data_IF_824696275876
#
_entry.id   IF_824696275876
#
_cell.length_a   1.000
_cell.length_b   1.000
_cell.length_c   1.000
_cell.angle_alpha   90.00
_cell.angle_beta   90.00
_cell.angle_gamma   90.00
#
_symmetry.space_group_name_H-M   'P 1'
#
loop_
_entity.id
_entity.type
_entity.pdbx_description
1 polymer ?
#
# COMPACT_ATOMS: atom_id res chain seq x y z
N UNK A 1 56.75 26.34 -84.28
CA UNK A 1 57.64 24.91 -83.69
C UNK A 1 58.03 25.29 -82.24
N UNK A 2 56.96 25.16 -80.88
CA UNK A 2 57.00 24.91 -80.06
C UNK A 2 57.07 23.60 -79.29
N UNK A 3 57.70 23.41 -78.51
CA UNK A 3 57.67 22.05 -77.73
C UNK A 3 57.06 22.14 -76.67
N UNK A 4 55.87 21.78 -76.36
CA UNK A 4 55.27 22.13 -74.73
C UNK A 4 56.07 20.94 -73.48
N UNK A 5 56.48 21.18 -72.66
CA UNK A 5 57.13 19.73 -71.56
C UNK A 5 55.27 20.16 -70.65
N UNK A 6 55.00 18.78 -70.12
CA UNK A 6 54.13 18.70 -69.23
C UNK A 6 54.44 18.11 -68.21
N UNK A 7 54.46 18.65 -66.79
CA UNK A 7 55.12 18.35 -65.98
C UNK A 7 53.89 18.15 -64.82
N UNK A 8 54.11 16.50 -64.46
CA UNK A 8 53.78 15.32 -63.97
C UNK A 8 53.61 16.08 -62.33
N UNK A 9 51.68 16.67 -61.73
CA UNK A 9 52.26 16.77 -60.61
C UNK A 9 51.41 15.55 -60.28
N UNK A 10 52.24 15.14 -58.81
CA UNK A 10 52.06 14.37 -57.96
C UNK A 10 51.12 14.03 -56.56
N UNK A 11 49.64 14.27 -57.07
CA UNK A 11 48.62 14.58 -55.44
C UNK A 11 49.34 13.14 -54.56
N UNK A 12 49.54 13.64 -53.44
CA UNK A 12 49.57 12.52 -52.53
C UNK A 12 48.55 12.89 -51.54
N UNK A 13 47.61 11.91 -51.57
CA UNK A 13 46.38 11.54 -50.48
C UNK A 13 47.06 11.45 -49.31
N UNK A 14 46.94 12.47 -48.53
CA UNK A 14 47.32 11.68 -47.24
C UNK A 14 45.40 11.30 -46.35
N UNK A 15 45.75 10.20 -46.27
CA UNK A 15 44.24 10.01 -45.45
C UNK A 15 44.13 10.04 -43.96
N UNK A 16 43.33 10.93 -43.54
CA UNK A 16 43.36 10.87 -42.45
C UNK A 16 42.68 10.25 -41.21
N UNK A 17 42.64 9.35 -40.61
CA UNK A 17 42.05 8.51 -39.81
C UNK A 17 41.56 9.22 -38.67
N UNK A 18 40.60 9.79 -38.60
CA UNK A 18 39.88 10.21 -37.39
C UNK A 18 39.23 8.58 -36.35
N UNK A 19 39.72 8.67 -35.86
CA UNK A 19 39.09 7.96 -34.32
C UNK A 19 38.00 8.90 -33.79
N UNK A 20 36.96 8.53 -34.09
CA UNK A 20 35.49 8.76 -33.84
C UNK A 20 35.67 8.14 -31.96
N UNK A 21 35.90 9.00 -31.13
CA UNK A 21 36.00 7.97 -29.75
C UNK A 21 34.53 8.60 -29.63
N UNK A 22 33.42 7.02 -29.97
CA UNK A 22 32.45 7.07 -29.27
C UNK A 22 32.31 7.52 -27.80
N UNK A 23 31.90 8.64 -27.08
CA UNK A 23 31.59 8.78 -25.97
C UNK A 23 30.16 7.97 -25.91
N UNK A 24 30.26 7.00 -24.74
CA UNK A 24 29.18 6.57 -24.59
C UNK A 24 28.57 7.43 -23.42
N UNK A 25 27.66 8.14 -23.48
CA UNK A 25 26.92 9.04 -22.53
C UNK A 25 26.37 7.61 -21.71
N UNK A 26 27.14 7.40 -20.70
CA UNK A 26 26.55 7.21 -19.30
C UNK A 26 25.16 7.45 -19.17
N UNK A 27 23.86 7.07 -19.60
CA UNK A 27 22.68 7.68 -18.88
C UNK A 27 22.45 7.54 -17.29
N UNK A 28 22.93 8.91 -16.84
CA UNK A 28 22.97 9.03 -15.96
C UNK A 28 21.36 8.81 -15.24
N UNK A 29 20.92 7.25 -14.46
CA UNK A 29 19.96 6.80 -13.96
C UNK A 29 19.50 8.23 -13.39
N UNK A 30 18.27 8.33 -13.40
CA UNK A 30 17.58 9.38 -12.41
C UNK A 30 17.64 9.25 -10.80
N UNK A 31 16.84 10.11 -10.17
CA UNK A 31 17.00 9.33 -8.68
C UNK A 31 15.82 8.24 -8.73
N UNK A 32 16.54 7.36 -7.76
CA UNK A 32 15.27 6.12 -7.24
C UNK A 32 14.00 7.16 -6.54
N UNK A 33 13.26 6.52 -7.33
CA UNK A 33 11.38 6.91 -6.82
C UNK A 33 10.87 5.62 -6.12
N UNK A 34 10.67 5.90 -5.05
CA UNK A 34 10.15 5.48 -3.84
C UNK A 34 8.34 5.47 -3.83
N UNK A 35 7.05 4.91 -4.06
CA UNK A 35 6.12 5.29 -3.78
C UNK A 35 5.02 4.54 -2.62
N UNK A 36 4.47 5.42 -1.77
CA UNK A 36 3.66 4.43 -0.90
C UNK A 36 2.74 5.58 -0.71
N UNK A 37 1.92 5.35 0.77
CA UNK A 37 0.23 6.13 1.27
C UNK A 37 0.40 6.89 1.57
N UNK A 38 1.23 8.30 1.49
CA UNK A 38 0.97 9.37 1.81
C UNK A 38 1.24 9.73 3.33
N UNK A 39 0.77 10.52 3.91
CA UNK A 39 0.71 10.98 5.67
C UNK A 39 0.78 10.47 6.70
N UNK A 40 0.70 10.04 7.78
CA UNK A 40 1.53 9.93 8.85
C UNK A 40 2.26 8.40 8.70
N UNK A 41 2.12 7.80 7.57
CA UNK A 41 2.02 6.37 7.27
C UNK A 41 3.88 6.65 6.25
N UNK A 42 3.64 7.44 5.61
CA UNK A 42 4.89 7.70 4.62
C UNK A 42 5.43 8.87 5.18
N UNK A 43 5.58 9.57 6.34
CA UNK A 43 6.27 10.44 6.95
C UNK A 43 7.03 9.55 7.93
N UNK A 44 6.26 8.48 8.37
CA UNK A 44 6.94 7.65 9.39
C UNK A 44 7.98 6.45 8.70
N UNK A 45 7.60 6.37 7.65
CA UNK A 45 8.63 5.81 6.64
C UNK A 45 9.96 6.77 5.93
N UNK A 46 9.54 7.45 5.94
CA UNK A 46 10.33 8.98 5.83
C UNK A 46 11.72 9.00 7.14
N UNK A 47 11.00 8.69 8.11
CA UNK A 47 11.93 8.92 9.63
C UNK A 47 12.33 7.54 9.72
N UNK A 48 12.35 6.40 8.74
CA UNK A 48 12.74 5.64 9.46
C UNK A 48 13.49 4.72 8.45
N UNK A 49 13.29 4.53 7.31
CA UNK A 49 13.81 3.92 5.72
C UNK A 49 13.98 5.29 5.06
N UNK A 50 13.15 6.14 4.73
CA UNK A 50 13.65 6.95 3.49
C UNK A 50 15.21 7.68 3.36
N UNK A 51 14.96 8.74 4.47
CA UNK A 51 16.26 9.08 5.38
C UNK A 51 17.62 8.59 5.47
N UNK A 52 16.94 7.65 6.21
CA UNK A 52 18.42 6.52 6.61
C UNK A 52 18.90 5.88 6.08
N UNK A 53 18.00 5.27 4.63
CA UNK A 53 18.46 4.85 3.64
C UNK A 53 19.55 5.78 2.50
N UNK A 54 18.87 6.96 2.07
CA UNK A 54 19.45 7.81 1.78
C UNK A 54 21.37 8.06 2.10
N UNK A 55 21.34 8.05 3.18
CA UNK A 55 22.27 8.15 4.48
C UNK A 55 23.44 7.40 4.36
N UNK A 56 22.65 5.86 4.31
CA UNK A 56 23.58 4.59 4.99
C UNK A 56 23.84 4.29 3.17
N UNK A 57 23.04 4.39 2.05
CA UNK A 57 23.59 3.88 0.92
C UNK A 57 24.07 4.90 -0.51
N UNK A 58 24.10 6.24 -0.14
CA UNK A 58 25.01 7.68 -0.77
C UNK A 58 24.00 7.32 -2.15
N UNK A 59 22.48 6.70 -2.11
CA UNK A 59 21.81 7.10 -3.29
C UNK A 59 20.80 8.12 -3.45
N UNK A 60 21.03 9.01 -4.29
CA UNK A 60 19.34 9.87 -4.07
C UNK A 60 18.38 9.19 -4.99
N UNK A 61 17.28 9.83 -3.52
CA UNK A 61 16.12 8.85 -3.74
C UNK A 61 15.15 10.33 -3.68
N UNK A 62 13.89 10.30 -4.64
CA UNK A 62 12.72 10.99 -4.30
C UNK A 62 11.74 10.06 -4.16
N UNK A 63 10.92 10.63 -3.01
CA UNK A 63 9.19 9.87 -2.68
C UNK A 63 7.75 10.52 -3.03
N UNK A 64 7.23 9.75 -3.56
CA UNK A 64 5.57 10.21 -4.04
C UNK A 64 4.55 9.10 -3.19
N UNK A 65 3.56 9.92 -3.15
CA UNK A 65 2.38 9.19 -2.53
C UNK A 65 1.51 8.55 -4.13
N UNK A 66 0.39 7.92 -3.65
CA UNK A 66 -0.58 7.47 -4.49
C UNK A 66 -1.96 6.62 -3.73
N UNK A 67 -2.69 6.95 -4.03
CA UNK A 67 -4.23 5.71 -3.82
C UNK A 67 -4.64 4.80 -3.85
N UNK A 68 -3.77 4.12 -4.84
CA UNK A 68 -4.05 2.74 -5.28
C UNK A 68 -4.26 2.80 -6.90
N UNK A 69 -4.89 1.23 -7.43
CA UNK A 69 -5.12 1.13 -8.31
C UNK A 69 -4.29 0.59 -9.65
N UNK A 70 -4.54 -0.57 -9.93
CA UNK A 70 -3.75 -1.67 -10.83
C UNK A 70 -3.80 -0.53 -12.36
N UNK A 71 -4.88 0.33 -12.74
CA UNK A 71 -4.83 0.75 -14.04
C UNK A 71 -4.00 2.17 -13.80
N UNK A 72 -3.42 2.56 -12.87
CA UNK A 72 -2.40 3.73 -12.54
C UNK A 72 -1.13 2.69 -13.04
N UNK A 73 -0.93 1.39 -12.29
CA UNK A 73 0.30 0.89 -12.19
C UNK A 73 0.49 0.55 -13.79
N UNK A 74 -0.73 -0.02 -15.01
CA UNK A 74 -0.65 -0.21 -16.21
C UNK A 74 0.21 0.96 -17.17
N UNK A 75 -0.71 1.91 -16.33
CA UNK A 75 0.11 3.52 -17.18
C UNK A 75 1.24 3.98 -16.48
N UNK A 76 1.55 3.47 -15.37
CA UNK A 76 3.07 4.02 -15.20
C UNK A 76 4.16 3.04 -16.11
N UNK A 77 4.01 1.84 -16.38
CA UNK A 77 4.91 0.61 -16.97
C UNK A 77 4.87 0.56 -18.45
N UNK A 78 3.47 1.01 -18.82
CA UNK A 78 3.11 1.03 -20.66
C UNK A 78 3.75 2.23 -21.36
N UNK A 79 4.17 3.18 -20.48
CA UNK A 79 4.91 5.14 -21.03
C UNK A 79 5.78 4.55 -21.59
N UNK A 80 6.59 3.21 -21.15
CA UNK A 80 8.02 2.93 -21.67
C UNK A 80 8.91 3.96 -20.92
N UNK A 81 8.82 4.59 -20.04
CA UNK A 81 9.79 5.34 -19.19
C UNK A 81 9.29 4.89 -17.51
N UNK A 82 9.50 3.82 -16.67
CA UNK A 82 8.62 3.76 -15.51
C UNK A 82 9.36 4.91 -14.81
N UNK A 83 8.66 5.88 -14.42
CA UNK A 83 8.95 7.11 -13.48
C UNK A 83 8.74 6.97 -12.19
N UNK A 84 8.26 5.65 -11.86
CA UNK A 84 8.14 5.23 -10.46
C UNK A 84 9.38 3.42 -10.53
N UNK A 85 10.02 3.70 -9.73
CA UNK A 85 10.71 2.33 -9.05
C UNK A 85 10.58 1.33 -9.06
N UNK A 86 10.08 1.61 -7.27
CA UNK A 86 9.67 0.57 -5.77
C UNK A 86 8.31 1.61 -5.60
N UNK A 87 7.55 0.53 -5.56
CA UNK A 87 5.55 0.86 -4.74
C UNK A 87 5.51 0.09 -4.10
N UNK A 88 4.73 0.56 -2.97
CA UNK A 88 4.16 -0.51 -1.83
C UNK A 88 2.59 -0.35 -2.29
N UNK A 89 1.81 -1.82 -3.14
CA UNK A 89 0.95 -2.33 -3.09
C UNK A 89 -0.14 -3.01 -2.12
N UNK A 90 -1.66 -2.95 -2.18
CA UNK A 90 -2.04 -3.79 -1.61
C UNK A 90 -1.91 -5.19 -2.11
N UNK A 91 -2.56 -6.95 -1.07
CA UNK A 91 -2.10 -7.69 -1.81
C UNK A 91 -3.08 -8.35 -3.16
N UNK A 92 -4.75 -7.32 -3.06
CA UNK A 92 -4.67 -7.19 -4.70
C UNK A 92 -4.24 -6.95 -6.15
N UNK A 93 -3.82 -5.76 -5.64
CA UNK A 93 -2.72 -5.49 -6.86
C UNK A 93 -1.82 -6.19 -6.97
N UNK A 94 -0.60 -6.56 -6.07
CA UNK A 94 0.01 -7.28 -6.37
C UNK A 94 -0.02 -8.71 -6.81
N UNK A 95 -1.38 -9.24 -6.48
CA UNK A 95 -2.05 -10.63 -7.81
C UNK A 95 -1.75 -9.90 -8.91
N UNK A 96 -2.89 -8.87 -9.57
CA UNK A 96 -2.95 -8.98 -10.69
C UNK A 96 -1.70 -8.40 -11.22
N UNK A 97 -1.08 -6.97 -10.91
CA UNK A 97 0.23 -6.73 -11.06
C UNK A 97 1.23 -8.00 -11.45
N UNK A 98 1.52 -8.86 -10.70
CA UNK A 98 2.39 -10.11 -11.16
C UNK A 98 1.99 -10.91 -12.18
N UNK A 99 0.52 -11.24 -12.46
CA UNK A 99 0.11 -11.79 -13.11
C UNK A 99 0.13 -10.73 -14.55
N UNK A 100 -0.02 -10.17 -14.86
CA UNK A 100 0.24 -9.15 -16.02
C UNK A 100 1.50 -8.82 -16.25
N UNK A 101 2.35 -8.83 -15.50
CA UNK A 101 3.21 -8.57 -15.75
C UNK A 101 3.94 -7.22 -15.65
N UNK A 102 3.29 -6.32 -14.21
CA UNK A 102 3.88 -4.93 -14.46
C UNK A 102 4.70 -5.18 -13.36
N UNK A 103 5.49 -6.32 -12.71
CA UNK A 103 6.67 -6.24 -11.32
C UNK A 103 7.25 -6.70 -12.04
N UNK A 104 9.13 -6.66 -11.47
CA UNK A 104 10.52 -7.48 -11.83
C UNK A 104 9.12 -8.47 -10.88
N UNK A 105 10.56 -9.96 -11.04
CA UNK A 105 10.24 -10.86 -10.27
C UNK A 105 11.32 -10.41 -9.23
N UNK A 106 10.92 -11.06 -8.23
CA UNK A 106 12.28 -10.97 -7.09
C UNK A 106 13.27 -11.66 -7.09
N UNK A 107 14.68 -11.05 -6.80
CA UNK A 107 15.37 -12.72 -6.38
C UNK A 107 15.66 -12.08 -4.52
N UNK A 108 15.10 -13.17 -4.00
CA UNK A 108 15.31 -12.91 -2.36
C UNK A 108 16.66 -13.25 -1.94
N UNK A 109 17.49 -13.75 -2.63
CA UNK A 109 19.19 -13.69 -2.45
C UNK A 109 19.56 -12.14 -1.82
N UNK A 110 19.09 -11.18 -2.86
CA UNK A 110 19.20 -10.07 -2.55
C UNK A 110 18.71 -9.30 -1.33
N UNK A 111 17.82 -9.83 -0.81
CA UNK A 111 16.81 -8.81 -0.16
C UNK A 111 16.80 -9.66 1.26
N UNK A 112 18.06 -10.59 1.83
CA UNK A 112 17.76 -11.15 3.00
C UNK A 112 17.42 -12.86 2.80
N UNK A 113 17.00 -13.19 2.00
CA UNK A 113 16.60 -14.66 1.67
C UNK A 113 14.98 -14.57 1.74
N UNK A 114 14.07 -15.54 1.26
CA UNK A 114 12.78 -15.75 1.07
C UNK A 114 12.59 -16.45 3.64
N UNK A 115 13.47 -17.19 3.78
CA UNK A 115 13.24 -17.35 5.02
C UNK A 115 13.51 -16.43 6.55
N UNK A 116 13.66 -14.58 6.05
CA UNK A 116 13.69 -14.01 6.94
C UNK A 116 12.23 -13.23 7.12
N UNK A 117 11.38 -13.81 5.65
CA UNK A 117 9.69 -13.40 6.13
C UNK A 117 9.04 -14.52 6.66
N UNK A 118 7.77 -13.89 6.89
CA UNK A 118 6.41 -15.05 7.13
C UNK A 118 6.19 -15.26 6.14
N UNK A 119 5.90 -16.55 5.63
CA UNK A 119 4.83 -17.14 4.46
C UNK A 119 4.44 -15.72 3.90
N UNK A 120 3.19 -15.79 4.47
CA UNK A 120 2.17 -14.53 3.42
C UNK A 120 2.80 -13.47 2.85
N UNK A 121 3.97 -13.24 3.96
CA UNK A 121 5.11 -11.99 2.63
C UNK A 121 6.04 -12.19 1.89
N UNK A 122 6.25 -13.58 1.31
CA UNK A 122 6.94 -13.94 0.26
C UNK A 122 6.17 -14.33 -1.21
N UNK A 123 6.42 -13.36 -1.88
CA UNK A 123 5.19 -13.51 -3.09
C UNK A 123 6.65 -13.32 -4.32
N UNK A 124 6.48 -14.21 -5.58
CA UNK A 124 7.18 -13.70 -6.62
C UNK A 124 7.53 -12.41 -7.31
N UNK A 125 7.09 -12.17 -6.90
CA UNK A 125 6.83 -10.32 -7.77
C UNK A 125 6.78 -9.28 -6.43
N UNK A 126 6.74 -9.37 -5.12
CA UNK A 126 7.04 -8.45 -4.45
C UNK A 126 7.35 -9.42 -2.82
N UNK A 127 7.51 -8.68 -1.89
CA UNK A 127 7.79 -8.67 -0.31
C UNK A 127 7.37 -7.98 0.24
N UNK A 128 6.58 -8.60 1.20
CA UNK A 128 5.59 -7.80 2.25
C UNK A 128 6.34 -6.72 2.85
N UNK A 129 5.64 -5.63 3.45
CA UNK A 129 5.90 -4.29 3.99
C UNK A 129 5.58 -4.42 5.13
N UNK A 130 4.45 -4.24 5.08
CA UNK A 130 3.14 -3.93 6.67
C UNK A 130 2.27 -5.44 6.58
N UNK A 131 2.28 -5.67 8.19
CA UNK A 131 0.62 -5.90 7.99
C UNK A 131 -0.56 -5.02 9.18
N UNK A 132 -1.63 -4.80 8.26
CA UNK A 132 -2.50 -3.75 9.06
C UNK A 132 -4.08 -4.38 9.02
N UNK A 133 -5.07 -3.70 9.96
CA UNK A 133 -6.35 -3.83 10.10
C UNK A 133 -7.08 -2.72 9.78
N UNK A 134 -8.36 -2.77 8.61
CA UNK A 134 -9.33 -1.90 9.11
C UNK A 134 -9.85 -2.60 10.33
N UNK A 135 -10.36 -1.20 11.30
CA UNK A 135 -10.54 -1.52 12.45
C UNK A 135 -11.86 -1.00 12.50
N UNK A 136 -12.75 -0.46 13.32
CA UNK A 136 -13.75 0.70 13.59
C UNK A 136 -13.14 1.59 14.69
N UNK A 137 -13.07 2.97 14.17
CA UNK A 137 -12.49 3.64 14.70
C UNK A 137 -13.62 4.96 15.18
N UNK A 138 -13.22 5.05 16.73
CA UNK A 138 -14.28 6.63 17.23
C UNK A 138 -13.56 7.44 18.44
N UNK A 139 -14.24 8.80 17.97
CA UNK A 139 -13.63 9.62 19.49
C UNK A 139 -14.02 9.13 20.67
N UNK A 140 -13.45 8.82 21.45
CA UNK A 140 -13.42 8.34 23.00
C UNK A 140 -13.98 9.74 23.81
N UNK A 141 -13.68 11.35 23.65
CA UNK A 141 -14.12 12.29 23.95
C UNK A 141 -15.27 12.36 24.12
N UNK A 142 -15.66 11.95 22.75
CA UNK A 142 -17.20 12.11 21.92
C UNK A 142 -17.94 11.39 22.62
N UNK A 143 -17.81 10.15 22.63
CA UNK A 143 -18.84 8.49 22.80
C UNK A 143 -18.21 8.51 24.17
N UNK A 144 -19.30 8.27 25.20
CA UNK A 144 -19.16 7.79 26.48
C UNK A 144 -19.13 6.34 26.71
N UNK A 145 -19.78 5.75 25.67
CA UNK A 145 -19.36 4.12 25.77
C UNK A 145 -18.79 3.60 24.32
N UNK A 146 -18.28 3.02 24.46
CA UNK A 146 -17.41 2.71 23.25
C UNK A 146 -18.66 1.51 22.43
N UNK A 147 -18.09 1.47 21.53
CA UNK A 147 -19.23 1.06 20.36
C UNK A 147 -18.81 -0.39 20.68
N UNK A 148 -19.92 -1.52 20.40
CA UNK A 148 -19.28 -2.85 20.49
C UNK A 148 -18.91 -3.67 19.23
N UNK A 149 -18.98 -2.58 17.92
CA UNK A 149 -18.52 -3.65 16.93
C UNK A 149 -19.37 -2.83 15.41
N UNK A 150 -19.18 -3.82 14.70
CA UNK A 150 -20.59 -3.22 12.91
C UNK A 150 -21.46 -2.83 13.07
N UNK A 151 -22.09 -3.86 14.30
CA UNK A 151 -23.90 -3.41 14.52
C UNK A 151 -24.04 -1.92 14.83
N UNK A 152 -22.98 -1.71 15.86
CA UNK A 152 -23.12 -0.40 16.52
C UNK A 152 -23.22 0.66 15.25
N UNK A 153 -21.96 0.76 14.52
CA UNK A 153 -21.39 1.92 13.31
C UNK A 153 -22.89 1.73 12.80
N UNK A 154 -23.71 0.77 11.95
CA UNK A 154 -24.66 0.95 11.70
C UNK A 154 -26.09 1.03 12.08
N UNK A 155 -25.74 1.14 13.87
CA UNK A 155 -27.40 2.27 14.59
C UNK A 155 -27.14 3.44 14.72
N UNK A 156 -27.62 3.83 13.73
CA UNK A 156 -27.45 5.74 13.54
C UNK A 156 -28.63 6.18 14.82
N UNK A 157 -29.65 5.17 15.34
CA UNK A 157 -30.12 5.73 16.37
C UNK A 157 -29.93 5.70 17.49
N UNK A 158 -28.84 4.27 17.86
CA UNK A 158 -28.23 4.51 19.11
C UNK A 158 -27.03 5.56 19.13
N UNK A 159 -26.61 5.44 18.09
CA UNK A 159 -25.23 6.56 18.12
C UNK A 159 -25.67 7.38 17.02
N UNK A 160 -26.31 8.44 17.63
CA UNK A 160 -26.08 9.59 16.35
C UNK A 160 -24.91 10.06 15.78
N UNK A 161 -25.53 10.78 14.12
CA UNK A 161 -24.18 10.76 13.24
C UNK A 161 -23.59 10.49 12.43
N UNK A 162 -23.29 11.21 11.52
CA UNK A 162 -22.24 10.19 10.15
C UNK A 162 -21.47 9.26 10.29
N UNK A 163 -21.24 8.56 9.64
CA UNK A 163 -20.36 7.31 9.48
C UNK A 163 -19.31 7.45 8.15
N UNK A 164 -18.13 6.93 8.79
CA UNK A 164 -17.19 7.47 7.28
C UNK A 164 -16.68 6.06 6.85
N UNK A 165 -16.61 5.54 5.71
CA UNK A 165 -16.43 4.18 4.84
C UNK A 165 -15.44 4.41 3.26
N UNK A 166 -14.56 3.24 3.41
CA UNK A 166 -13.63 3.64 2.47
C UNK A 166 -14.57 3.37 1.03
N UNK A 167 -14.63 4.14 0.52
CA UNK A 167 -14.78 4.45 -0.86
C UNK A 167 -14.63 2.77 -1.39
N UNK A 168 -15.59 2.46 -2.20
CA UNK A 168 -15.34 1.27 -2.86
C UNK A 168 -16.23 -0.16 -2.39
N UNK A 169 -16.28 -1.23 -2.91
CA UNK A 169 -16.56 -2.52 -2.52
C UNK A 169 -15.98 -3.37 -1.64
N UNK A 170 -14.77 -3.23 -1.32
CA UNK A 170 -14.19 -4.04 -0.94
C UNK A 170 -13.54 -3.50 0.39
N UNK A 171 -14.05 -3.73 1.58
CA UNK A 171 -13.91 -3.43 2.87
C UNK A 171 -15.32 -3.48 3.64
N UNK A 172 -16.03 -2.34 2.45
CA UNK A 172 -17.55 -2.10 2.58
C UNK A 172 -18.17 -3.05 2.68
N UNK A 173 -18.29 -4.11 1.98
CA UNK A 173 -19.16 -5.47 1.40
C UNK A 173 -18.90 -6.27 3.16
N UNK A 174 -17.91 -6.53 3.42
CA UNK A 174 -17.43 -7.39 4.20
C UNK A 174 -17.98 -6.88 5.99
N UNK A 175 -17.38 -5.28 6.21
CA UNK A 175 -18.27 -4.79 7.24
C UNK A 175 -19.88 -4.71 7.46
N UNK A 176 -20.42 -4.84 6.35
CA UNK A 176 -22.01 -4.09 6.04
C UNK A 176 -22.41 -5.74 6.66
N UNK A 177 -21.90 -6.99 5.66
CA UNK A 177 -22.52 -8.38 6.58
C UNK A 177 -22.23 -8.30 7.86
N UNK A 178 -20.83 -7.81 8.40
CA UNK A 178 -20.68 -8.58 9.77
C UNK A 178 -21.46 -7.62 10.91
N UNK A 179 -21.97 -6.26 9.97
CA UNK A 179 -22.91 -5.51 10.95
C UNK A 179 -24.33 -5.93 11.26
N UNK A 180 -25.28 -6.99 9.83
CA UNK A 180 -25.74 -7.76 9.61
C UNK A 180 -25.80 -9.09 10.38
N UNK A 181 -24.75 -9.17 11.34
CA UNK A 181 -24.89 -10.04 12.09
C UNK A 181 -24.28 -11.66 11.25
N UNK A 182 -23.07 -11.45 9.99
CA UNK A 182 -22.44 -12.82 10.05
C UNK A 182 -21.26 -12.65 10.80
N UNK A 183 -20.97 -13.93 10.99
CA UNK A 183 -20.05 -14.23 11.89
C UNK A 183 -18.80 -13.76 11.00
N UNK A 184 -17.39 -12.75 11.00
CA UNK A 184 -16.00 -12.89 10.80
C UNK A 184 -15.76 -14.28 9.94
N UNK A 185 -15.70 -15.13 10.08
CA UNK A 185 -15.11 -16.45 10.01
C UNK A 185 -16.25 -17.22 8.31
N UNK A 186 -17.75 -16.72 8.55
CA UNK A 186 -18.39 -16.94 7.18
C UNK A 186 -18.72 -15.53 6.51
N UNK A 187 -17.74 -14.54 6.61
CA UNK A 187 -18.50 -13.34 5.73
C UNK A 187 -17.54 -13.60 4.29
N UNK A 188 -16.44 -14.06 3.85
CA UNK A 188 -16.37 -14.72 2.06
C UNK A 188 -17.36 -15.55 1.80
N UNK A 189 -18.02 -16.66 2.85
CA UNK A 189 -18.74 -17.57 2.40
C UNK A 189 -20.01 -17.04 2.18
N UNK A 190 -20.32 -16.10 2.40
CA UNK A 190 -21.52 -15.43 2.26
C UNK A 190 -21.47 -14.44 1.36
N UNK A 191 -20.63 -14.10 1.29
CA UNK A 191 -20.45 -12.85 -0.55
C UNK A 191 -19.96 -13.50 -1.41
N UNK A 192 -19.30 -14.87 -1.78
CA UNK A 192 -19.76 -15.55 -3.19
C UNK A 192 -20.89 -15.88 -3.41
N UNK A 193 -21.86 -15.56 -2.86
CA UNK A 193 -23.67 -15.86 -2.99
C UNK A 193 -24.10 -14.56 -3.60
N UNK A 194 -24.73 -14.44 -4.68
CA UNK A 194 -25.44 -13.55 -5.05
C UNK A 194 -26.28 -12.90 -4.09
N UNK A 195 -26.89 -13.53 -3.47
CA UNK A 195 -28.05 -13.44 -1.94
C UNK A 195 -27.04 -12.68 -0.97
N UNK A 196 -25.76 -13.37 -0.41
CA UNK A 196 -24.79 -12.60 0.48
C UNK A 196 -24.39 -11.27 -0.14
N UNK A 197 -24.43 -11.11 -1.41
CA UNK A 197 -23.78 -9.36 -2.09
C UNK A 197 -25.41 -8.95 -2.09
N UNK A 198 -26.43 -9.36 -2.36
CA UNK A 198 -27.77 -8.34 -2.42
C UNK A 198 -27.60 -7.86 -0.59
N UNK A 199 -27.31 -9.07 0.57
CA UNK A 199 -27.66 -8.60 1.98
C UNK A 199 -26.63 -7.68 2.13
N UNK A 200 -25.49 -7.53 1.76
CA UNK A 200 -24.60 -6.67 2.15
C UNK A 200 -25.13 -5.18 1.76
N UNK A 201 -25.53 -5.03 0.37
CA UNK A 201 -26.30 -3.81 -0.30
C UNK A 201 -27.33 -3.29 0.54
N UNK A 202 -28.10 -4.29 0.41
CA UNK A 202 -29.35 -3.79 1.33
C UNK A 202 -28.77 -3.16 2.93
N UNK A 203 -28.00 -3.53 3.74
CA UNK A 203 -27.76 -3.39 5.26
C UNK A 203 -26.87 -2.39 4.65
N UNK A 204 -26.19 -1.81 3.57
CA UNK A 204 -25.68 -0.35 3.09
C UNK A 204 -26.93 0.70 3.15
N UNK A 205 -27.96 0.38 2.35
CA UNK A 205 -28.95 1.05 2.05
C UNK A 205 -29.55 1.64 3.63
N UNK A 206 -29.82 1.36 4.63
CA UNK A 206 -30.26 2.03 6.32
C UNK A 206 -28.73 2.70 6.75
N UNK A 207 -28.23 3.14 6.28
CA UNK A 207 -27.45 4.38 6.77
C UNK A 207 -26.61 5.31 5.01
N UNK A 208 -27.34 4.98 4.00
CA UNK A 208 -26.80 5.34 2.97
C UNK A 208 -26.59 6.89 3.13
N UNK A 209 -27.34 7.41 3.24
CA UNK A 209 -27.43 9.16 3.67
C UNK A 209 -26.75 9.55 4.15
N UNK A 210 -26.29 8.89 5.92
CA UNK A 210 -24.97 9.33 6.59
C UNK A 210 -24.12 8.67 6.38
N UNK A 211 -23.79 8.11 5.26
CA UNK A 211 -21.88 7.76 4.89
C UNK A 211 -21.11 9.23 4.10
N UNK A 212 -19.74 9.14 4.96
CA UNK A 212 -19.28 10.07 4.19
C UNK A 212 -18.06 9.12 3.64
N UNK A 213 -17.76 9.43 2.42
CA UNK A 213 -16.81 8.62 1.62
C UNK A 213 -15.44 9.36 1.65
N UNK A 214 -14.57 8.36 1.69
CA UNK A 214 -13.28 8.60 1.89
C UNK A 214 -12.53 7.30 0.84
N UNK A 215 -10.73 7.91 0.61
CA UNK A 215 -10.15 7.36 -0.31
C UNK A 215 -8.73 6.97 0.33
N UNK A 216 -8.31 8.35 0.49
CA UNK A 216 -6.46 8.60 1.09
C UNK A 216 -6.99 8.10 2.81
N UNK A 217 -5.69 7.20 3.33
CA UNK A 217 -5.72 6.89 4.63
C UNK A 217 -5.79 7.88 5.65
N UNK A 218 -5.01 9.30 4.74
CA UNK A 218 -5.13 10.45 5.90
C UNK A 218 -6.63 11.26 6.30
N UNK A 219 -7.26 10.83 5.54
CA UNK A 219 -8.90 11.38 6.18
C UNK A 219 -9.48 11.11 7.26
N UNK A 220 -9.79 9.46 6.94
CA UNK A 220 -10.29 9.08 8.60
C UNK A 220 -9.84 9.58 9.63
N UNK A 221 -9.21 9.75 10.05
CA UNK A 221 -8.42 10.45 11.99
C UNK A 221 -9.12 12.14 11.76
N UNK A 222 -8.64 12.46 10.49
CA UNK A 222 -9.79 14.09 10.28
C UNK A 222 -10.75 14.06 10.33
N UNK A 223 -11.67 13.36 9.90
CA UNK A 223 -13.13 13.37 9.99
C UNK A 223 -13.92 13.29 11.50
N UNK A 224 -12.88 12.35 12.00
CA UNK A 224 -13.16 11.82 13.35
C UNK A 224 -12.92 13.07 14.28
N UNK A 225 -11.66 13.30 14.03
CA UNK A 225 -11.42 15.03 14.84
C UNK A 225 -11.73 16.45 14.69
N UNK A 226 -12.52 16.43 13.47
CA UNK A 226 -13.55 17.81 12.99
C UNK A 226 -15.12 17.77 13.65
N UNK A 227 -15.09 15.84 13.89
CA UNK A 227 -16.71 15.73 14.55
C UNK A 227 -17.42 15.74 12.99
N UNK A 228 -16.89 15.45 12.29
CA UNK A 228 -17.54 15.39 10.80
C UNK A 228 -18.10 13.96 10.91
N UNK A 229 -17.82 12.77 11.38
CA UNK A 229 -18.64 11.82 11.45
C UNK A 229 -18.58 11.18 12.90
N UNK A 230 -19.41 10.54 13.82
CA UNK A 230 -19.23 9.37 15.20
C UNK A 230 -18.03 8.66 14.79
N UNK A 231 -18.26 7.62 13.81
CA UNK A 231 -17.18 6.58 13.45
C UNK A 231 -16.94 6.50 12.16
N UNK A 232 -15.43 5.68 11.91
CA UNK A 232 -15.27 5.23 10.97
C UNK A 232 -14.50 3.90 10.56
N UNK A 233 -14.40 3.24 9.64
CA UNK A 233 -13.54 2.29 9.03
C UNK A 233 -12.30 3.31 8.67
N UNK A 234 -11.15 2.71 9.59
CA UNK A 234 -9.77 3.37 9.17
C UNK A 234 -8.48 2.22 9.90
N UNK A 235 -7.28 2.58 9.09
CA UNK A 235 -6.55 1.72 9.01
C UNK A 235 -5.72 1.88 10.81
N UNK A 236 -5.92 1.02 11.40
CA UNK A 236 -5.13 0.82 13.06
C UNK A 236 -4.06 2.04 13.05
N UNK A 237 -3.07 1.60 12.19
CA UNK A 237 -1.77 2.51 12.14
C UNK A 237 -1.82 4.05 12.60
N UNK A 238 -2.89 4.88 11.47
CA UNK A 238 -3.50 5.72 11.41
C UNK A 238 -3.96 6.51 12.91
N UNK A 239 -4.85 5.57 13.63
CA UNK A 239 -5.36 6.18 14.96
C UNK A 239 -4.50 6.05 15.85
N UNK A 240 -3.33 5.14 15.81
CA UNK A 240 -2.35 5.24 16.79
C UNK A 240 -1.04 6.06 16.86
N UNK A 241 -1.29 7.08 15.47
CA UNK A 241 -0.17 7.79 15.07
C UNK A 241 -0.91 9.47 15.34
N UNK A 242 -2.39 9.59 15.37
CA UNK A 242 -3.40 10.47 15.48
C UNK A 242 -3.07 10.35 17.24
N UNK A 243 -3.18 9.75 17.66
CA UNK A 243 -3.52 9.42 19.05
C UNK A 243 -1.68 10.01 20.03
N UNK A 244 -0.53 9.44 18.99
CA UNK A 244 0.75 9.69 19.56
C UNK A 244 1.29 10.97 19.36
N UNK A 245 1.18 11.34 17.80
CA UNK A 245 1.63 12.95 17.26
C UNK A 245 0.70 14.09 17.28
N UNK A 246 -0.85 13.36 17.44
CA UNK A 246 -1.76 14.91 17.69
C UNK A 246 -2.56 14.79 18.86
N UNK A 247 -2.25 13.79 19.67
CA UNK A 247 -2.86 14.03 21.02
C UNK A 247 -4.54 13.85 21.06
N UNK A 248 -4.87 13.11 20.22
CA UNK A 248 -6.27 12.90 19.91
C UNK A 248 -6.18 11.55 21.13
N UNK A 249 -7.59 11.84 21.67
CA UNK A 249 -7.83 10.40 22.27
C UNK A 249 -8.56 9.12 21.44
N UNK A 250 -8.98 9.26 20.59
CA UNK A 250 -9.36 8.22 19.13
C UNK A 250 -9.14 6.38 20.10
N UNK A 251 -10.46 5.86 20.03
CA UNK A 251 -10.35 4.18 20.06
C UNK A 251 -10.31 3.44 18.75
N UNK A 252 -9.82 2.12 18.91
CA UNK A 252 -10.45 1.50 18.18
C UNK A 252 -11.17 -0.30 18.31
N UNK A 253 -11.94 -0.53 17.96
CA UNK A 253 -12.52 -2.15 18.14
C UNK A 253 -12.32 -2.90 17.60
N UNK A 254 -11.45 -3.82 17.51
CA UNK A 254 -10.68 -4.84 16.86
C UNK A 254 -11.81 -6.57 16.13
N UNK A 255 -12.48 -6.59 16.77
CA UNK A 255 -13.59 -7.23 16.94
C UNK A 255 -14.19 -6.96 15.29
N UNK A 256 -14.06 -8.16 14.65
CA UNK A 256 -14.25 -7.81 13.37
C UNK A 256 -12.91 -6.87 12.19
N UNK A 257 -12.21 -6.77 12.77
CA UNK A 257 -11.19 -6.15 11.88
C UNK A 257 -10.75 -6.76 10.85
N UNK A 258 -10.70 -6.24 9.51
CA UNK A 258 -10.66 -6.46 8.43
C UNK A 258 -8.62 -6.59 8.29
N UNK A 259 -8.03 -8.20 8.25
CA UNK A 259 -6.39 -8.11 8.16
C UNK A 259 -5.98 -8.46 6.90
N UNK A 260 -4.62 -7.79 6.42
CA UNK A 260 -4.20 -7.58 5.17
C UNK A 260 -2.63 -7.39 5.00
N UNK A 261 -1.98 -7.35 4.33
CA UNK A 261 -0.65 -7.19 3.75
C UNK A 261 -0.36 -6.50 2.95
N UNK A 262 0.03 -5.54 3.01
CA UNK A 262 1.32 -4.50 1.71
C UNK A 262 2.28 -5.57 1.36
N UNK A 263 2.98 -5.12 0.41
CA UNK A 263 3.84 -5.22 -0.29
C UNK A 263 4.61 -4.52 -1.19
N UNK A 264 6.37 -4.45 -1.12
CA UNK A 264 6.94 -3.38 -2.09
C UNK A 264 7.14 -4.74 -2.97
N UNK A 265 6.99 -3.78 -4.38
CA UNK A 265 7.16 -3.87 -6.00
C UNK A 265 8.38 -3.28 -6.38
N UNK A 266 9.31 -3.92 -7.43
CA UNK A 266 9.76 -3.16 -8.37
C UNK A 266 9.20 -3.39 -9.47
N UNK A 267 8.73 -2.01 -10.31
CA UNK A 267 8.24 -1.88 -11.27
C UNK A 267 8.83 -2.13 -12.32
N UNK A 268 8.26 -3.11 -13.85
CA UNK A 268 9.06 -3.68 -14.73
C UNK A 268 9.11 -2.65 -15.45
N UNK A 269 10.38 -2.40 -16.00
CA UNK A 269 11.54 -1.61 -16.51
C UNK A 269 11.89 -0.48 -16.10
N UNK A 270 12.07 -0.32 -14.73
CA UNK A 270 13.21 0.35 -13.75
C UNK A 270 14.21 0.25 -14.21
N UNK A 271 14.87 1.74 -14.08
CA UNK A 271 16.42 1.51 -14.84
C UNK A 271 17.27 1.76 -13.71
N UNK A 272 16.21 1.88 -12.16
CA UNK A 272 16.92 1.82 -11.21
C UNK A 272 17.04 0.80 -10.11
N UNK A 273 17.08 -0.45 -11.06
CA UNK A 273 16.62 -2.17 -10.74
C UNK A 273 17.51 -2.10 -9.63
N UNK A 274 18.85 -2.05 -10.04
CA UNK A 274 19.53 -2.61 -8.53
C UNK A 274 19.54 -1.44 -7.08
N UNK A 275 19.66 -0.17 -7.61
CA UNK A 275 19.22 0.73 -6.19
C UNK A 275 17.67 0.34 -5.90
N UNK A 276 17.09 0.12 -5.92
CA UNK A 276 15.52 -0.73 -5.58
C UNK A 276 15.83 -2.09 -5.25
N UNK A 277 16.76 -3.00 -5.09
CA UNK A 277 16.83 -4.19 -4.37
C UNK A 277 17.59 -3.40 -3.11
N UNK A 278 18.56 -2.75 -3.22
CA UNK A 278 19.16 -2.29 -2.28
C UNK A 278 18.11 -1.35 -1.21
N UNK A 279 16.97 -0.85 -1.84
CA UNK A 279 16.09 -0.23 -0.95
C UNK A 279 15.30 -1.61 -0.25
N UNK A 280 15.04 -2.54 -0.88
CA UNK A 280 14.21 -3.56 -0.42
C UNK A 280 15.27 -4.44 0.30
N UNK A 281 16.57 -4.91 0.81
CA UNK A 281 17.31 -4.89 1.98
C UNK A 281 17.14 -4.25 2.88
N UNK A 282 17.42 -3.27 2.67
CA UNK A 282 17.58 -2.10 3.70
C UNK A 282 16.06 -1.98 4.35
N UNK A 283 15.20 -2.09 3.82
CA UNK A 283 13.40 -2.10 4.47
C UNK A 283 13.32 -2.88 5.29
N UNK A 284 13.40 -4.31 4.65
CA UNK A 284 13.13 -5.57 4.79
C UNK A 284 14.07 -5.92 5.67
N UNK A 285 15.23 -5.65 6.73
CA UNK A 285 15.60 -6.57 7.59
C UNK A 285 14.80 -5.80 9.30
N UNK A 286 14.83 -6.82 10.11
CA UNK A 286 14.22 -6.96 11.16
C UNK A 286 14.58 -4.98 11.94
N UNK A 287 15.58 -4.96 12.01
CA UNK A 287 15.66 -4.05 12.93
C UNK A 287 14.86 -2.52 12.26
N UNK A 288 15.06 -2.36 10.90
CA UNK A 288 14.18 -1.13 10.55
C UNK A 288 12.92 -1.61 10.69
N UNK A 289 12.33 -2.65 10.21
CA UNK A 289 10.88 -3.00 10.54
C UNK A 289 10.48 -2.61 11.75
N UNK A 290 11.03 -3.09 12.74
CA UNK A 290 11.25 -2.62 14.31
C UNK A 290 10.75 -1.61 14.56
N UNK A 291 11.41 -0.79 13.78
CA UNK A 291 11.17 0.71 14.31
C UNK A 291 10.53 1.34 13.74
N UNK A 292 9.86 0.91 12.81
CA UNK A 292 8.82 1.40 11.83
C UNK A 292 7.36 0.95 12.91
N UNK A 293 7.35 0.36 13.02
CA UNK A 293 5.94 -0.16 14.20
C UNK A 293 6.59 0.11 15.58
N UNK A 294 7.37 1.22 15.67
CA UNK A 294 7.33 1.78 16.87
C UNK A 294 6.71 3.20 16.58
N UNK A 295 6.88 3.62 15.35
CA UNK A 295 6.15 4.97 14.92
C UNK A 295 5.12 5.10 14.70
N UNK A 296 4.86 3.60 14.15
CA UNK A 296 3.26 3.53 13.94
C UNK A 296 2.61 2.02 13.57
N UNK A 297 1.58 1.52 14.58
CA UNK A 297 1.41 0.45 15.28
C UNK A 297 0.51 -0.65 13.94
N UNK A 298 1.79 -0.57 12.97
CA UNK A 298 1.20 -1.96 11.81
C UNK A 298 2.18 -2.80 12.28
N UNK A 299 2.39 -4.16 11.88
CA UNK A 299 2.63 -6.14 12.24
C UNK A 299 3.62 -5.17 11.17
N UNK A 300 4.97 -6.65 11.45
CA UNK A 300 5.75 -6.79 10.86
C UNK A 300 6.12 -7.89 9.95
N UNK A 301 6.52 -7.70 8.18
CA UNK A 301 7.14 -9.16 7.15
C UNK A 301 7.75 -9.63 7.96
N UNK A 302 8.85 -9.30 8.19
CA UNK A 302 10.32 -9.79 8.74
C UNK A 302 9.90 -10.81 10.66
N UNK A 303 10.26 -11.81 10.23
CA UNK A 303 9.86 -12.86 11.17
C UNK A 303 10.49 -12.39 12.63
N UNK A 304 11.58 -11.96 12.72
CA UNK A 304 12.62 -11.33 13.11
C UNK A 304 12.15 -9.88 14.02
N UNK A 305 11.73 -9.01 13.83
CA UNK A 305 10.91 -7.94 13.89
C UNK A 305 10.31 -7.88 14.83
N UNK A 306 9.44 -8.55 15.57
CA UNK A 306 8.62 -8.69 16.40
C UNK A 306 9.48 -9.05 17.53
N UNK A 307 10.29 -9.93 17.40
CA UNK A 307 10.76 -9.89 18.69
C UNK A 307 11.73 -8.97 19.32
N UNK A 308 12.30 -7.67 19.03
CA UNK A 308 12.77 -6.50 18.79
C UNK A 308 12.07 -5.71 19.51
N UNK A 309 10.69 -5.68 19.67
CA UNK A 309 9.97 -4.95 20.11
C UNK A 309 9.17 -5.23 21.63
N UNK A 310 9.07 -3.81 22.11
CA UNK A 310 8.56 -3.49 23.78
C UNK A 310 7.77 -4.18 23.98
N UNK A 311 7.08 -5.11 24.70
CA UNK A 311 5.58 -5.60 25.09
C UNK A 311 4.50 -4.41 25.19
N UNK A 312 4.92 -2.97 25.23
CA UNK A 312 3.50 -1.84 25.35
C UNK A 312 3.26 -1.70 23.23
N UNK A 313 4.74 -1.76 22.55
CA UNK A 313 4.14 -1.96 21.41
C UNK A 313 3.47 -2.90 20.61
N UNK A 314 3.82 -4.27 21.10
CA UNK A 314 3.51 -5.49 20.39
C UNK A 314 2.03 -5.93 20.87
N UNK A 315 0.98 -5.17 21.88
CA UNK A 315 -0.12 -5.29 22.07
C UNK A 315 -1.02 -4.59 21.07
N UNK A 316 -0.49 -3.78 20.59
CA UNK A 316 -1.10 -2.61 19.41
C UNK A 316 -1.05 -2.72 17.93
N UNK A 317 -0.10 -3.91 17.96
CA UNK A 317 0.20 -4.24 16.80
C UNK A 317 -1.70 -5.19 16.04
N UNK A 318 -1.39 -5.06 14.68
CA UNK A 318 -2.69 -6.31 13.87
C UNK A 318 -2.66 -7.50 14.11
N UNK A 319 -1.08 -8.28 14.42
CA UNK A 319 -0.84 -9.36 15.08
C UNK A 319 -0.96 -9.42 16.25
N UNK A 320 -1.00 -8.93 17.34
CA UNK A 320 -1.65 -9.18 18.54
C UNK A 320 -2.41 -10.32 19.19
N UNK A 321 -2.54 -11.78 19.51
CA UNK A 321 -3.12 -12.05 20.16
C UNK A 321 -5.06 -11.57 20.28
N UNK A 322 -5.14 -10.81 20.77
CA UNK A 322 -6.15 -10.45 21.37
C UNK A 322 -7.04 -9.64 20.17
N UNK A 323 -5.61 -9.00 19.48
CA UNK A 323 -6.74 -7.72 17.94
C UNK A 323 -7.04 -8.67 17.16
N UNK A 324 -6.33 -10.12 16.60
CA UNK A 324 -6.59 -10.98 15.78
C UNK A 324 -7.08 -11.97 15.73
N UNK A 325 -8.06 -12.40 17.10
CA UNK A 325 -9.00 -13.19 17.29
C UNK A 325 -10.04 -13.35 16.59
N UNK A 326 -10.39 -12.50 15.66
CA UNK A 326 -11.50 -12.73 15.37
C UNK A 326 -11.85 -11.92 14.18
N UNK A 327 -10.47 -11.35 13.67
CA UNK A 327 -10.44 -10.18 12.72
C UNK A 327 -10.12 -10.98 11.03
N UNK A 328 -11.01 -10.55 10.23
CA UNK A 328 -11.24 -11.18 8.79
C UNK A 328 -10.22 -11.29 7.62
N UNK A 329 -9.05 -12.31 7.27
CA UNK A 329 -8.50 -11.95 6.72
C UNK A 329 -8.83 -11.00 5.31
N UNK A 330 -8.81 -10.70 4.61
CA UNK A 330 -9.19 -10.15 3.35
C UNK A 330 -8.90 -11.12 1.89
N UNK A 331 -9.69 -11.86 1.47
CA UNK A 331 -9.69 -12.89 0.73
C UNK A 331 -9.46 -12.25 -0.93
N UNK A 332 -7.93 -12.19 -0.82
CA UNK A 332 -7.72 -12.43 -2.61
C UNK A 332 -8.25 -12.47 -3.27
N UNK A 333 -8.57 -13.81 -3.61
CA UNK A 333 -8.45 -14.82 -4.90
C UNK A 333 -10.52 -14.27 -4.99
N UNK A 334 -11.13 -14.10 -3.65
CA UNK A 334 -12.48 -13.72 -3.95
C UNK A 334 -12.37 -12.27 -4.93
N UNK A 335 -11.23 -11.36 -4.18
CA UNK A 335 -11.61 -9.80 -5.02
C UNK A 335 -10.68 -10.48 -6.26
N UNK A 336 -10.01 -11.02 -6.60
CA UNK A 336 -9.60 -11.33 -8.10
C UNK A 336 -10.67 -11.40 -8.82
N UNK A 337 -11.79 -11.75 -8.95
CA UNK A 337 -12.57 -12.40 -9.52
C UNK A 337 -13.58 -11.71 -9.94
N UNK A 338 -13.70 -10.88 -8.43
CA UNK A 338 -15.32 -9.91 -8.45
C UNK A 338 -14.92 -8.47 -8.11
N UNK A 339 -13.55 -7.94 -7.73
CA UNK A 339 -13.39 -6.47 -8.04
C UNK A 339 -14.14 -5.72 -9.27
N UNK A 340 -13.65 -6.09 -10.65
CA UNK A 340 -14.63 -5.45 -11.21
C UNK A 340 -15.91 -5.03 -11.54
N UNK A 341 -16.83 -6.33 -11.30
CA UNK A 341 -18.07 -6.76 -11.00
C UNK A 341 -18.68 -6.15 -10.09
N UNK A 342 -17.97 -5.79 -9.10
CA UNK A 342 -18.71 -5.38 -7.59
C UNK A 342 -18.27 -3.60 -7.47
N UNK A 343 -17.29 -3.40 -7.78
CA UNK A 343 -16.76 -1.95 -8.62
C UNK A 343 -18.13 -1.54 -9.02
N UNK A 344 -18.33 -1.97 -10.51
CA UNK A 344 -19.40 -1.30 -11.28
C UNK A 344 -20.70 -1.05 -10.47
N UNK A 345 -21.12 -2.46 -10.18
CA UNK A 345 -22.22 -2.40 -8.98
C UNK A 345 -22.19 -1.41 -7.87
N UNK A 346 -21.19 -1.29 -7.18
CA UNK A 346 -21.04 -0.29 -6.16
C UNK A 346 -21.09 1.16 -6.71
N UNK A 347 -20.68 1.36 -7.91
CA UNK A 347 -20.63 3.03 -8.57
C UNK A 347 -21.92 3.10 -8.85
N UNK A 348 -23.14 2.48 -9.68
CA UNK A 348 -23.89 2.21 -9.79
C UNK A 348 -25.27 2.34 -8.65
N UNK A 349 -24.73 1.96 -7.54
CA UNK A 349 -25.42 1.83 -6.11
C UNK A 349 -25.62 3.32 -5.37
N UNK A 350 -24.03 3.36 -5.64
CA UNK A 350 -23.90 5.15 -4.55
C UNK A 350 -23.86 6.45 -5.31
N UNK A 351 -24.42 5.82 -6.82
CA UNK A 351 -24.81 7.27 -7.84
C UNK A 351 -26.15 7.14 -7.41
N UNK A 352 -27.00 6.94 -7.10
CA UNK A 352 -28.86 6.74 -6.74
C UNK A 352 -29.20 7.01 -5.39
#
# INVERSE_FOLDING_TARGET
MLKCKIGRIALGFAAAFSAGAALASVAQARDLTVVSWGGAYQDAQKKVYFEPFKKAAGIAMNDESWDGGVGVLRAKVQGGAATWDVVQVESDELAVGCEEGLFEKLDYSKIGGEAAYIPPSVNPCGVGAILYDFVLGYDKDKLKEAPSGWADFFDTKKIPGKRALRQGPKTTLEIALMADGVAPKDVYKVLATDEGIERAFKKLDSIKGDIVWWKAGAQPPQLLASGEVAMTSVYNGRIDTANKNEKKNFGMVWDGALFTLDSWVILKGSPNKDAAYKFLDFVGKAENQSKLSENIAYGTSNKDAAGRLAPAVLKDLPTAPDNIKNAVEINVAFWLENIDRLTERFNKWAAK
#
